data_IF_030193608509
#
_entry.id   IF_030193608509
#
_cell.length_a   1.000
_cell.length_b   1.000
_cell.length_c   1.000
_cell.angle_alpha   90.00
_cell.angle_beta   90.00
_cell.angle_gamma   90.00
#
_symmetry.space_group_name_H-M   'P 1'
#
loop_
_entity.id
_entity.type
_entity.pdbx_description
1 polymer ?
#
# COMPACT_ATOMS: atom_id res chain seq x y z
N UNK A 1 25.47 -12.92 -26.35
CA UNK A 1 24.82 -11.39 -26.91
C UNK A 1 23.11 -12.06 -26.77
N UNK A 2 22.85 -11.39 -25.91
CA UNK A 2 21.27 -11.91 -25.39
C UNK A 2 20.29 -10.10 -25.99
N UNK A 3 19.38 -10.92 -26.29
CA UNK A 3 18.41 -9.59 -26.96
C UNK A 3 17.96 -9.17 -25.75
N UNK A 4 17.84 -7.86 -25.55
CA UNK A 4 16.49 -7.12 -24.79
C UNK A 4 15.10 -7.23 -25.23
N UNK A 5 14.58 -7.72 -24.34
CA UNK A 5 13.32 -7.43 -25.30
C UNK A 5 13.00 -5.87 -24.34
N UNK A 6 12.90 -5.08 -25.37
CA UNK A 6 12.26 -3.58 -25.95
C UNK A 6 10.89 -3.78 -25.42
N UNK A 7 9.92 -3.82 -24.30
CA UNK A 7 8.43 -3.71 -24.25
C UNK A 7 8.23 -3.69 -22.49
N UNK A 8 8.28 -2.60 -22.08
CA UNK A 8 7.42 -2.59 -20.73
C UNK A 8 7.82 -1.05 -19.82
N UNK A 9 6.69 -0.23 -20.64
CA UNK A 9 6.72 1.43 -20.02
C UNK A 9 6.19 1.22 -18.90
N UNK A 10 6.36 0.39 -18.16
CA UNK A 10 6.31 0.65 -16.86
C UNK A 10 7.15 0.70 -15.63
N UNK A 11 7.39 1.96 -16.00
CA UNK A 11 8.58 3.35 -15.40
C UNK A 11 8.00 3.88 -14.11
N UNK A 12 7.39 3.45 -13.59
CA UNK A 12 7.34 3.66 -11.95
C UNK A 12 8.63 3.27 -11.50
N UNK A 13 9.78 3.86 -12.06
CA UNK A 13 11.17 3.83 -11.47
C UNK A 13 11.21 4.40 -9.72
N UNK A 14 11.18 3.32 -9.23
CA UNK A 14 11.47 3.61 -7.25
C UNK A 14 12.58 4.86 -7.30
N UNK A 15 12.80 5.66 -8.17
CA UNK A 15 14.01 7.07 -7.62
C UNK A 15 13.53 7.31 -5.91
N UNK A 16 13.72 6.26 -5.34
CA UNK A 16 13.92 7.04 -3.80
C UNK A 16 15.15 7.35 -3.36
N UNK A 17 15.54 8.72 -4.37
CA UNK A 17 16.71 9.16 -3.83
C UNK A 17 18.27 8.34 -3.26
N UNK A 18 18.41 7.86 -4.31
CA UNK A 18 20.19 7.52 -4.90
C UNK A 18 20.13 9.41 -5.44
N UNK A 19 20.82 9.87 -4.71
CA UNK A 19 21.38 11.29 -4.70
C UNK A 19 21.95 10.93 -6.09
N UNK A 20 22.03 11.93 -7.17
CA UNK A 20 21.97 11.70 -8.10
C UNK A 20 23.09 11.23 -8.71
N UNK A 21 24.41 10.39 -7.97
CA UNK A 21 25.61 10.18 -8.16
C UNK A 21 26.13 9.18 -7.45
N UNK A 22 25.12 8.30 -6.57
CA UNK A 22 25.63 7.03 -5.81
C UNK A 22 25.26 6.20 -6.97
N UNK A 23 26.39 4.62 -7.34
CA UNK A 23 26.44 3.48 -7.37
C UNK A 23 25.65 2.73 -6.54
N UNK A 24 24.73 2.22 -7.30
CA UNK A 24 23.65 0.93 -6.82
C UNK A 24 24.68 0.50 -5.72
N UNK A 25 25.87 -0.25 -6.27
CA UNK A 25 26.60 -0.86 -5.70
C UNK A 25 27.25 -0.45 -4.28
N UNK A 26 27.02 0.80 -4.00
CA UNK A 26 27.68 1.86 -3.29
C UNK A 26 26.65 1.95 -2.04
N UNK A 27 25.71 2.38 -2.79
CA UNK A 27 24.27 2.53 -1.95
C UNK A 27 24.20 0.93 -1.18
N UNK A 28 23.85 -0.15 -1.78
CA UNK A 28 23.95 -1.21 -1.19
C UNK A 28 24.93 -1.67 -0.27
N UNK A 29 26.34 -1.30 -0.96
CA UNK A 29 27.49 -1.47 0.51
C UNK A 29 27.27 -0.73 1.30
N UNK A 30 26.52 0.91 1.46
CA UNK A 30 26.55 1.71 2.57
C UNK A 30 25.31 1.22 3.83
N UNK A 31 24.41 1.03 2.82
CA UNK A 31 23.30 0.56 3.60
C UNK A 31 23.18 -1.15 4.38
N UNK A 32 24.63 -1.99 3.81
CA UNK A 32 24.34 -3.05 4.60
C UNK A 32 25.34 -2.71 5.39
N UNK A 33 26.61 -1.88 5.17
CA UNK A 33 27.69 -1.42 5.60
C UNK A 33 27.20 -0.47 7.41
N UNK A 34 26.03 -0.16 6.99
CA UNK A 34 24.96 0.55 8.55
C UNK A 34 24.25 -0.24 9.08
N UNK A 35 23.95 -1.54 8.60
CA UNK A 35 23.24 -2.73 9.19
C UNK A 35 24.27 -3.67 9.86
N UNK A 36 25.93 -4.15 9.20
CA UNK A 36 26.73 -4.49 9.40
C UNK A 36 27.31 -3.74 10.51
N UNK A 37 27.64 -2.72 10.61
CA UNK A 37 28.45 -1.82 11.06
C UNK A 37 27.98 -0.35 11.87
N UNK A 38 26.85 -0.88 13.01
CA UNK A 38 26.60 -0.88 14.15
C UNK A 38 27.06 -1.54 14.91
N UNK A 39 28.77 -1.13 15.51
CA UNK A 39 29.35 -1.30 16.42
C UNK A 39 29.71 -2.83 16.01
N UNK A 40 31.21 -2.93 15.23
CA UNK A 40 31.70 -4.45 15.50
C UNK A 40 31.98 -5.01 16.21
N UNK A 41 32.49 -4.68 17.56
CA UNK A 41 32.19 -5.14 18.96
C UNK A 41 30.89 -5.77 20.13
N UNK A 42 29.73 -5.44 19.32
CA UNK A 42 28.48 -5.98 19.17
C UNK A 42 27.96 -6.94 18.37
N UNK A 43 28.27 -6.96 17.25
CA UNK A 43 28.17 -7.60 16.18
C UNK A 43 29.22 -9.01 16.09
N UNK A 44 29.82 -9.51 17.12
CA UNK A 44 31.34 -10.73 16.79
C UNK A 44 29.58 -11.66 15.84
N UNK A 45 29.90 -11.89 14.81
CA UNK A 45 29.61 -12.98 13.91
C UNK A 45 27.88 -12.83 14.46
N UNK A 46 27.22 -11.67 14.22
CA UNK A 46 25.88 -12.41 14.21
C UNK A 46 25.77 -12.58 13.03
N UNK A 47 25.24 -13.79 12.42
CA UNK A 47 24.50 -14.33 12.12
C UNK A 47 23.36 -13.66 12.16
N UNK A 48 22.39 -13.17 11.18
CA UNK A 48 20.61 -13.36 11.69
C UNK A 48 20.65 -14.57 12.28
N UNK A 49 20.36 -14.39 13.77
CA UNK A 49 20.22 -15.95 14.51
C UNK A 49 19.31 -16.91 13.89
N UNK A 50 20.26 -17.97 13.92
CA UNK A 50 20.39 -19.01 12.83
C UNK A 50 18.97 -18.52 11.68
N UNK A 51 18.95 -17.71 10.27
CA UNK A 51 17.84 -17.89 9.29
C UNK A 51 17.58 -19.82 9.92
N UNK A 52 16.06 -19.92 9.96
CA UNK A 52 16.18 -21.43 10.38
C UNK A 52 16.96 -22.09 9.12
N UNK A 53 18.01 -23.16 9.91
CA UNK A 53 19.53 -23.98 9.20
C UNK A 53 19.34 -24.10 8.22
N UNK A 54 18.44 -23.91 7.47
CA UNK A 54 18.43 -24.54 5.79
C UNK A 54 17.65 -22.97 4.78
N UNK A 55 18.48 -22.38 5.40
CA UNK A 55 17.45 -20.74 4.83
C UNK A 55 18.70 -19.51 3.99
N UNK A 56 19.20 -19.44 2.87
CA UNK A 56 20.09 -18.54 2.58
C UNK A 56 19.86 -17.83 1.93
N UNK A 57 20.16 -16.27 2.17
CA UNK A 57 19.76 -15.18 1.24
C UNK A 57 20.31 -14.94 -0.20
N UNK A 58 19.81 -15.09 -1.36
CA UNK A 58 20.29 -14.92 -2.38
C UNK A 58 20.31 -13.32 -2.80
N UNK A 59 21.20 -13.13 -3.81
CA UNK A 59 22.15 -12.22 -4.43
C UNK A 59 21.17 -11.47 -5.40
N UNK A 60 19.70 -11.83 -4.99
CA UNK A 60 18.40 -10.98 -6.25
C UNK A 60 18.24 -10.49 -4.58
N UNK A 61 17.84 -8.93 -5.37
CA UNK A 61 17.27 -7.68 -4.14
C UNK A 61 15.52 -8.00 -5.09
N UNK A 62 14.81 -8.34 -4.18
CA UNK A 62 13.05 -7.73 -4.63
C UNK A 62 12.59 -6.41 -4.47
N UNK A 63 13.15 -5.55 -3.58
CA UNK A 63 12.81 -3.96 -3.53
C UNK A 63 13.36 -3.36 -2.99
N UNK A 64 13.17 -2.21 -2.98
CA UNK A 64 13.22 -0.94 -1.72
C UNK A 64 12.16 -0.31 -1.50
N UNK A 65 12.06 0.29 -0.22
CA UNK A 65 11.33 0.92 -0.02
C UNK A 65 11.74 1.92 1.06
N UNK A 66 11.45 2.88 1.68
CA UNK A 66 12.21 3.94 2.30
C UNK A 66 12.95 3.44 3.75
N UNK A 67 12.02 2.65 4.01
CA UNK A 67 12.59 2.13 5.78
C UNK A 67 12.79 0.82 5.57
N UNK A 68 12.84 0.22 4.40
CA UNK A 68 12.77 -1.77 4.56
C UNK A 68 13.59 -1.98 2.75
N UNK A 69 14.22 -3.02 2.80
CA UNK A 69 15.31 -3.71 1.69
C UNK A 69 14.58 -5.08 1.71
N UNK A 70 14.37 -5.96 0.77
CA UNK A 70 13.37 -7.19 0.28
C UNK A 70 14.37 -7.46 -0.23
N UNK A 71 14.52 -8.83 0.03
CA UNK A 71 15.42 -9.65 -0.81
C UNK A 71 14.71 -11.48 -1.07
N UNK A 72 15.37 -11.91 -1.96
CA UNK A 72 15.27 -13.12 -2.32
C UNK A 72 15.87 -14.21 -1.36
N UNK A 73 15.19 -15.25 -1.15
CA UNK A 73 16.24 -16.46 -0.25
C UNK A 73 15.74 -17.54 -0.61
N UNK A 74 16.39 -18.82 -0.43
CA UNK A 74 16.46 -20.28 -0.96
C UNK A 74 16.38 -21.14 0.28
N UNK A 75 16.24 -22.60 -0.39
CA UNK A 75 16.51 -23.23 0.66
C UNK A 75 17.64 -23.79 0.47
N UNK A 76 18.90 -23.85 1.40
CA UNK A 76 19.99 -25.18 1.23
C UNK A 76 20.20 -26.26 0.71
N UNK A 77 18.53 -26.93 1.21
CA UNK A 77 18.97 -28.56 0.79
C UNK A 77 18.38 -28.83 -0.74
N UNK A 78 18.30 -27.24 -1.52
CA UNK A 78 17.70 -27.52 -3.31
C UNK A 78 17.29 -27.70 -3.29
N UNK A 79 15.83 -27.78 -2.87
CA UNK A 79 13.97 -27.54 -2.91
C UNK A 79 13.81 -25.65 -3.58
N UNK A 80 13.43 -25.50 -4.82
CA UNK A 80 13.62 -24.53 -5.20
C UNK A 80 12.28 -23.70 -4.57
N UNK A 81 12.26 -23.51 -3.19
CA UNK A 81 11.15 -22.94 -2.77
C UNK A 81 12.59 -21.29 -2.64
N UNK A 82 11.43 -20.55 -3.62
CA UNK A 82 11.67 -19.02 -3.26
C UNK A 82 11.33 -18.71 -2.30
N UNK A 83 11.74 -17.85 -1.13
CA UNK A 83 10.93 -16.77 -0.27
C UNK A 83 11.52 -15.21 -0.06
N UNK A 84 10.52 -14.81 0.88
CA UNK A 84 10.92 -12.79 0.75
C UNK A 84 11.41 -12.80 2.07
N UNK A 85 12.92 -11.85 1.98
CA UNK A 85 13.11 -11.56 3.78
C UNK A 85 13.22 -10.28 3.35
N UNK A 86 12.19 -9.65 4.70
CA UNK A 86 12.30 -7.86 4.53
C UNK A 86 12.94 -8.03 5.63
N UNK A 87 14.01 -6.85 5.91
CA UNK A 87 14.46 -6.05 6.89
C UNK A 87 14.20 -4.70 6.83
N UNK A 88 14.08 -3.85 7.71
CA UNK A 88 13.70 -2.78 8.09
C UNK A 88 14.70 -2.16 9.50
N UNK A 89 14.56 -0.47 9.06
CA UNK A 89 15.63 0.66 9.39
C UNK A 89 14.19 0.42 11.54
N UNK A 90 13.34 0.10 11.16
CA UNK A 90 12.46 -0.16 12.67
C UNK A 90 12.26 -1.73 12.83
N UNK A 91 11.63 -2.01 14.20
CA UNK A 91 11.40 -3.36 14.56
C UNK A 91 10.46 -3.45 13.52
N UNK A 92 10.44 -4.81 13.25
CA UNK A 92 9.25 -5.68 12.63
C UNK A 92 7.78 -6.60 13.38
N UNK A 93 7.96 -6.01 14.27
CA UNK A 93 7.26 -6.64 15.67
C UNK A 93 6.02 -7.02 15.57
N UNK A 94 5.13 -5.34 15.00
CA UNK A 94 3.81 -5.11 15.14
C UNK A 94 3.24 -5.54 13.70
N UNK A 95 4.45 -5.65 12.33
CA UNK A 95 3.99 -6.20 11.17
C UNK A 95 3.82 -7.31 11.20
N UNK A 96 4.78 -8.19 11.57
CA UNK A 96 4.51 -9.82 11.92
C UNK A 96 3.42 -10.10 12.80
N UNK A 97 2.91 -9.22 14.04
CA UNK A 97 2.06 -9.49 14.85
C UNK A 97 0.71 -9.75 14.26
N UNK A 98 0.63 -8.36 12.80
CA UNK A 98 -0.93 -7.95 12.16
C UNK A 98 -0.88 -9.08 11.32
N UNK A 99 0.28 -9.57 10.62
CA UNK A 99 0.31 -10.87 9.32
C UNK A 99 -0.34 -11.87 10.16
N UNK A 100 -0.23 -12.46 11.49
CA UNK A 100 -0.19 -13.66 12.34
C UNK A 100 -2.00 -13.45 12.46
N UNK A 101 -2.38 -12.46 13.10
CA UNK A 101 -3.92 -11.61 13.15
C UNK A 101 -4.85 -12.40 11.57
N UNK A 102 -3.73 -11.42 10.87
CA UNK A 102 -5.02 -11.61 9.11
C UNK A 102 -4.99 -12.81 8.64
N UNK A 103 -3.67 -13.08 8.45
CA UNK A 103 -3.55 -14.34 7.14
C UNK A 103 -2.80 -15.35 8.20
N UNK A 104 -2.33 -16.18 9.41
CA UNK A 104 -1.97 -17.09 9.79
C UNK A 104 -2.72 -18.51 9.33
N UNK A 105 -3.58 -18.38 8.75
CA UNK A 105 -4.55 -19.55 8.08
C UNK A 105 -3.76 -19.61 6.59
N UNK A 106 -3.48 -18.68 5.83
CA UNK A 106 -2.83 -19.00 4.74
C UNK A 106 -1.13 -18.72 4.69
N UNK A 107 -0.68 -17.75 5.36
CA UNK A 107 0.96 -17.68 5.22
C UNK A 107 1.54 -18.00 6.29
N UNK A 108 2.80 -17.98 6.40
CA UNK A 108 3.73 -18.55 7.53
C UNK A 108 4.90 -17.28 7.26
N UNK A 109 4.72 -16.49 8.40
CA UNK A 109 5.84 -15.43 8.47
C UNK A 109 6.55 -15.67 9.73
N UNK A 110 7.79 -15.55 9.55
CA UNK A 110 8.88 -16.04 10.67
C UNK A 110 9.61 -14.75 11.12
N UNK A 111 9.42 -14.11 12.18
CA UNK A 111 10.15 -13.25 12.50
C UNK A 111 11.43 -13.83 12.78
N UNK A 112 12.61 -13.28 12.36
CA UNK A 112 13.97 -14.27 12.34
C UNK A 112 15.28 -13.10 13.11
N UNK A 113 14.72 -11.92 13.07
CA UNK A 113 14.88 -10.75 13.87
C UNK A 113 14.36 -9.53 14.23
N UNK A 114 14.77 -8.82 15.38
CA UNK A 114 13.70 -7.46 15.74
C UNK A 114 13.33 -7.11 14.39
N UNK A 115 13.94 -6.75 13.67
CA UNK A 115 14.35 -5.53 12.69
C UNK A 115 14.03 -6.61 10.94
N UNK A 116 14.00 -7.76 11.14
CA UNK A 116 13.86 -8.64 9.83
C UNK A 116 12.80 -9.90 9.95
N UNK A 117 12.19 -10.16 8.83
CA UNK A 117 11.13 -11.40 8.99
C UNK A 117 11.08 -12.10 7.46
N UNK A 118 10.94 -13.47 7.40
CA UNK A 118 10.91 -13.83 6.35
C UNK A 118 9.26 -14.49 6.09
N UNK A 119 8.68 -14.07 4.93
CA UNK A 119 7.81 -14.70 4.64
C UNK A 119 7.84 -15.82 3.72
N UNK A 120 7.14 -16.89 4.14
CA UNK A 120 7.69 -18.42 3.71
C UNK A 120 6.61 -18.76 2.45
N UNK A 121 6.52 -18.09 1.22
CA UNK A 121 5.84 -17.76 0.59
C UNK A 121 6.70 -17.37 -1.07
N UNK A 122 6.22 -18.10 -2.24
CA UNK A 122 6.91 -17.49 -3.65
C UNK A 122 7.09 -15.98 -3.77
N UNK A 123 8.02 -15.08 -4.18
CA UNK A 123 7.88 -13.76 -4.29
C UNK A 123 6.99 -13.67 -4.99
N UNK A 124 5.95 -12.50 -4.15
CA UNK A 124 4.83 -11.87 -5.82
C UNK A 124 4.97 -10.67 -6.68
N UNK A 125 4.70 -10.55 -7.44
CA UNK A 125 5.16 -9.06 -8.64
C UNK A 125 3.73 -7.81 -7.90
N UNK A 126 4.15 -6.79 -8.31
CA UNK A 126 3.17 -5.92 -8.16
C UNK A 126 1.87 -5.80 -8.54
N UNK A 127 0.61 -5.83 -8.58
CA UNK A 127 -0.32 -6.09 -9.08
C UNK A 127 -0.17 -5.21 -10.63
N UNK A 128 -0.93 -5.55 -11.79
CA UNK A 128 -0.93 -4.27 -12.81
C UNK A 128 -2.11 -3.51 -12.76
N UNK A 129 -2.09 -3.16 -13.51
CA UNK A 129 -3.39 -1.89 -13.48
C UNK A 129 -4.77 -2.54 -13.65
N UNK A 130 -4.47 -3.63 -14.94
CA UNK A 130 -5.72 -4.42 -14.95
C UNK A 130 -6.08 -5.18 -14.03
N UNK A 131 -5.30 -5.92 -13.47
CA UNK A 131 -5.48 -6.69 -12.59
C UNK A 131 -6.03 -5.84 -11.00
N UNK A 132 -5.16 -5.10 -10.97
CA UNK A 132 -5.99 -3.90 -9.58
C UNK A 132 -7.47 -3.89 -9.87
N UNK A 133 -7.67 -3.08 -10.93
CA UNK A 133 -9.34 -2.94 -11.08
C UNK A 133 -9.92 -4.30 -10.62
N UNK A 134 -9.44 -5.30 -11.67
CA UNK A 134 -10.37 -6.44 -11.72
C UNK A 134 -11.01 -7.46 -9.76
N UNK A 135 -9.69 -7.05 -9.27
CA UNK A 135 -9.40 -7.37 -8.04
C UNK A 135 -9.76 -6.17 -7.23
N UNK A 136 -10.51 -4.95 -7.42
CA UNK A 136 -10.65 -4.23 -6.34
C UNK A 136 -11.51 -4.75 -5.09
N UNK A 137 -12.50 -5.37 -5.44
CA UNK A 137 -13.09 -6.12 -4.13
C UNK A 137 -12.54 -7.47 -3.22
N UNK A 138 -10.83 -7.75 -3.84
CA UNK A 138 -10.50 -9.05 -3.41
C UNK A 138 -9.74 -8.06 -1.95
N UNK A 139 -8.87 -6.55 -2.80
CA UNK A 139 -8.26 -5.71 -1.81
C UNK A 139 -9.24 -4.99 -0.88
N UNK A 140 -10.16 -4.62 -0.82
CA UNK A 140 -11.16 -4.13 -0.03
C UNK A 140 -11.47 -5.38 0.55
N UNK A 141 -12.20 -6.59 0.89
CA UNK A 141 -12.30 -7.85 1.63
C UNK A 141 -10.81 -7.61 2.51
N UNK A 142 -9.65 -7.39 2.45
CA UNK A 142 -8.41 -7.72 3.05
C UNK A 142 -8.55 -6.33 4.42
N UNK A 143 -8.99 -5.49 3.66
CA UNK A 143 -9.37 -4.43 4.26
C UNK A 143 -10.13 -4.02 5.22
N UNK A 144 -11.31 -4.88 4.79
CA UNK A 144 -12.59 -5.00 5.46
C UNK A 144 -12.36 -6.18 6.79
N UNK A 145 -11.46 -7.19 6.40
CA UNK A 145 -10.88 -7.99 7.65
C UNK A 145 -9.72 -7.28 8.38
N UNK A 146 -9.32 -6.21 7.90
CA UNK A 146 -8.24 -6.16 9.08
C UNK A 146 -8.98 -4.63 10.03
N UNK A 147 -9.95 -4.05 9.30
CA UNK A 147 -10.81 -3.45 10.27
C UNK A 147 -11.91 -4.38 11.27
N UNK A 148 -12.46 -5.23 11.03
CA UNK A 148 -13.34 -6.26 11.77
C UNK A 148 -11.94 -6.53 12.87
N UNK A 149 -10.55 -6.52 12.66
CA UNK A 149 -9.79 -6.73 13.80
C UNK A 149 -9.45 -5.50 14.30
N UNK A 150 -9.92 -3.98 14.28
CA UNK A 150 -9.91 -2.37 14.40
C UNK A 150 -8.32 -2.31 13.81
N UNK A 151 -8.01 -2.76 13.12
CA UNK A 151 -6.58 -2.50 12.21
C UNK A 151 -6.63 -1.47 11.27
N UNK A 152 -6.30 -0.43 10.96
CA UNK A 152 -6.24 0.74 10.03
C UNK A 152 -4.86 0.34 9.19
N UNK A 153 -4.90 -0.12 8.34
CA UNK A 153 -3.77 -0.20 7.03
C UNK A 153 -2.38 1.41 6.63
N UNK A 154 -3.45 2.60 6.94
CA UNK A 154 -2.82 3.88 6.42
C UNK A 154 -1.87 3.91 5.17
N UNK A 155 -1.65 2.66 4.52
CA UNK A 155 -0.95 3.00 3.61
C UNK A 155 -1.11 2.08 2.35
N UNK A 156 -2.28 2.14 2.13
CA UNK A 156 -2.81 1.73 0.79
C UNK A 156 -2.54 2.84 -0.55
N UNK A 157 -1.72 2.22 -1.05
CA UNK A 157 -1.44 2.25 -2.74
C UNK A 157 -0.99 0.84 -3.31
N UNK A 158 -0.93 1.00 -4.72
CA UNK A 158 -0.50 -0.11 -5.87
C UNK A 158 0.82 -0.55 -5.21
N UNK A 159 1.77 -0.14 -4.87
CA UNK A 159 3.32 -0.82 -4.74
C UNK A 159 2.82 -1.71 -3.34
N UNK A 160 1.47 -1.49 -2.53
CA UNK A 160 1.59 -2.32 -1.63
C UNK A 160 0.83 -3.46 -1.46
N UNK A 161 0.34 -3.87 -3.13
CA UNK A 161 -0.58 -5.00 -3.58
C UNK A 161 0.28 -5.62 -4.41
N UNK A 162 0.33 -7.32 -4.29
CA UNK A 162 1.54 -8.31 -5.32
C UNK A 162 0.47 -9.22 -5.48
N UNK A 163 0.20 -9.74 -6.73
CA UNK A 163 -0.11 -10.49 -7.19
C UNK A 163 0.70 -12.19 -6.74
N UNK A 164 0.43 -13.09 -6.11
CA UNK A 164 0.93 -13.79 -5.89
C UNK A 164 0.44 -15.65 -6.32
N UNK A 165 1.37 -16.48 -6.67
CA UNK A 165 0.62 -17.89 -7.26
C UNK A 165 0.13 -18.35 -6.16
N UNK A 166 -1.09 -19.23 -6.02
CA UNK A 166 -1.68 -19.67 -4.90
C UNK A 166 -1.47 -21.76 -5.55
N UNK A 167 -0.27 -22.42 -4.89
CA UNK A 167 -0.43 -23.73 -5.57
C UNK A 167 -2.07 -24.57 -5.46
N UNK A 168 -2.48 -24.58 -4.11
CA UNK A 168 -3.15 -25.33 -3.69
C UNK A 168 -4.56 -25.14 -4.82
N UNK A 169 -4.64 -23.45 -5.25
CA UNK A 169 -5.86 -23.54 -5.98
C UNK A 169 -5.96 -22.91 -7.51
N UNK A 170 -4.37 -23.19 -8.22
CA UNK A 170 -4.06 -23.23 -9.01
C UNK A 170 -3.85 -22.38 -9.98
N UNK A 171 -4.21 -20.80 -9.15
CA UNK A 171 -4.42 -19.37 -9.20
C UNK A 171 -3.56 -18.54 -8.86
N UNK A 172 -3.95 -17.32 -9.36
CA UNK A 172 -3.22 -16.16 -8.69
C UNK A 172 -4.22 -15.46 -7.25
N UNK A 173 -3.75 -15.02 -6.46
CA UNK A 173 -4.11 -14.25 -5.30
C UNK A 173 -3.43 -12.58 -4.86
N UNK A 174 -4.47 -11.84 -4.96
CA UNK A 174 -4.22 -10.33 -4.57
C UNK A 174 -4.02 -10.58 -3.02
N UNK A 175 -2.74 -9.81 -2.46
CA UNK A 175 -2.56 -9.74 -1.35
C UNK A 175 -1.64 -7.89 -0.86
N UNK A 176 -2.79 -7.53 0.13
CA UNK A 176 -2.40 -6.59 0.55
C UNK A 176 -1.10 -6.32 2.00
N UNK A 177 -0.15 -6.19 1.35
CA UNK A 177 1.05 -6.20 1.93
C UNK A 177 1.90 -4.43 3.12
N UNK A 178 2.68 -4.80 3.72
CA UNK A 178 3.68 -3.71 4.26
C UNK A 178 2.31 -3.06 5.27
N UNK A 179 2.26 -3.41 6.40
CA UNK A 179 1.74 -3.62 7.42
C UNK A 179 2.40 -2.76 8.39
N UNK A 180 3.49 -2.09 8.41
CA UNK A 180 4.03 -1.34 9.13
C UNK A 180 3.65 0.19 9.24
N UNK A 181 3.33 0.35 8.79
CA UNK A 181 2.00 1.86 8.98
C UNK A 181 1.27 1.70 9.32
N UNK A 182 0.45 0.33 9.89
CA UNK A 182 -0.92 0.36 10.67
C UNK A 182 -1.07 0.98 11.99
N UNK A 183 -2.42 1.14 12.42
CA UNK A 183 -2.71 1.28 13.98
C UNK A 183 -3.66 0.50 14.62
N UNK A 184 -4.12 0.41 15.48
CA UNK A 184 -5.32 0.64 16.28
C UNK A 184 -6.26 1.73 16.23
N UNK A 185 -7.05 1.11 16.22
CA UNK A 185 -9.08 2.15 16.53
C UNK A 185 -8.65 2.86 17.27
N UNK A 186 -8.90 4.46 17.22
CA UNK A 186 -8.64 5.20 18.24
C UNK A 186 -7.43 5.71 18.81
N UNK A 187 -6.79 5.20 18.29
CA UNK A 187 -4.95 5.43 18.55
C UNK A 187 -5.11 6.59 18.08
N UNK A 188 -3.34 7.84 18.53
CA UNK A 188 -3.34 8.53 17.90
C UNK A 188 -1.55 8.59 17.71
N UNK A 189 -1.40 9.02 16.69
CA UNK A 189 0.30 9.05 16.46
C UNK A 189 1.16 9.51 14.60
N UNK A 190 1.57 10.07 14.97
CA UNK A 190 2.43 10.53 13.99
C UNK A 190 2.05 10.34 12.59
N UNK A 191 1.06 10.72 11.65
CA UNK A 191 0.95 10.00 10.62
C UNK A 191 2.27 9.43 9.73
N UNK A 192 2.09 8.01 9.12
CA UNK A 192 3.61 7.71 8.66
C UNK A 192 2.69 6.95 6.90
N UNK A 193 1.78 7.06 6.78
CA UNK A 193 1.37 6.71 5.35
C UNK A 193 1.72 7.45 4.06
N UNK A 194 1.19 6.99 3.24
CA UNK A 194 1.26 7.39 1.43
C UNK A 194 0.24 8.89 1.63
N UNK A 195 1.15 9.92 1.11
CA UNK A 195 0.43 11.31 1.03
C UNK A 195 -0.28 11.28 0.12
N UNK A 196 -0.30 10.18 -0.61
CA UNK A 196 -0.63 10.27 -2.59
C UNK A 196 -2.35 10.26 -2.20
N UNK A 197 -2.38 9.16 -1.66
CA UNK A 197 -4.03 8.22 -1.25
C UNK A 197 -4.45 8.84 -0.16
N UNK A 198 -3.46 9.74 1.45
CA UNK A 198 -3.98 10.21 2.31
C UNK A 198 -5.57 10.88 2.28
N UNK A 199 -6.38 10.78 3.00
CA UNK A 199 -7.93 11.42 3.31
C UNK A 199 -7.21 13.16 3.40
N UNK A 200 -8.29 13.76 2.95
CA UNK A 200 -8.57 15.50 2.79
C UNK A 200 -7.88 15.72 4.69
N UNK A 201 -9.10 14.93 5.46
CA UNK A 201 -8.71 15.29 6.32
C UNK A 201 -7.30 15.42 7.36
N UNK A 202 -6.44 14.00 6.87
CA UNK A 202 -5.02 13.88 6.92
C UNK A 202 -4.14 15.21 6.80
N UNK A 203 -4.66 15.36 5.70
CA UNK A 203 -3.71 16.53 4.92
C UNK A 203 -4.32 17.98 5.17
N UNK A 204 -5.11 18.00 5.36
CA UNK A 204 -5.57 19.35 6.45
C UNK A 204 -4.99 19.55 7.51
N UNK A 205 -4.75 18.36 8.66
CA UNK A 205 -4.24 18.64 10.08
C UNK A 205 -3.06 18.85 9.72
N UNK A 206 -1.84 17.94 8.91
CA UNK A 206 -0.48 18.16 8.47
C UNK A 206 -0.04 19.44 7.67
N UNK A 207 -0.91 20.02 7.29
CA UNK A 207 -0.40 21.25 6.59
C UNK A 207 -1.06 22.55 7.45
N UNK A 208 -1.86 22.22 8.88
CA UNK A 208 -1.64 23.34 9.94
C UNK A 208 -0.76 22.62 10.74
N UNK A 209 -0.51 21.79 10.61
CA UNK A 209 0.99 21.40 11.78
C UNK A 209 1.82 19.45 11.23
N UNK A 210 2.53 19.58 10.62
CA UNK A 210 3.68 18.37 10.14
C UNK A 210 3.68 17.52 11.22
N UNK A 211 3.89 17.70 12.91
CA UNK A 211 3.87 17.28 13.41
C UNK A 211 2.72 16.31 14.64
N UNK A 212 1.91 16.65 13.85
CA UNK A 212 0.40 16.14 14.84
C UNK A 212 0.56 15.18 14.98
N UNK A 213 -0.46 14.29 16.09
CA UNK A 213 -0.70 13.21 16.20
C UNK A 213 -1.75 13.06 16.70
N UNK A 214 -2.00 12.11 15.09
CA UNK A 214 -3.78 11.93 14.38
C UNK A 214 -4.40 10.92 14.10
N UNK A 215 -5.56 11.31 14.66
CA UNK A 215 -6.72 9.55 15.04
C UNK A 215 -6.88 9.75 13.34
N UNK A 216 -6.72 8.48 12.75
CA UNK A 216 -7.01 8.06 11.65
C UNK A 216 -8.17 6.85 12.07
N UNK A 217 -9.57 7.09 10.81
CA UNK A 217 -10.73 6.74 11.10
C UNK A 217 -10.34 5.31 9.96
N UNK A 218 -11.71 4.34 10.19
CA UNK A 218 -11.76 3.38 8.86
C UNK A 218 -11.96 4.12 7.54
N UNK A 219 -12.72 5.31 7.61
CA UNK A 219 -13.39 6.12 6.41
C UNK A 219 -11.77 6.44 5.68
N UNK A 220 -11.02 6.67 6.29
CA UNK A 220 -9.55 7.17 6.03
C UNK A 220 -8.81 5.89 5.46
N UNK A 221 -9.17 4.61 5.57
CA UNK A 221 -8.42 3.84 4.61
C UNK A 221 -9.43 3.59 3.61
N UNK A 222 -10.75 3.41 3.93
CA UNK A 222 -11.59 3.28 2.69
C UNK A 222 -11.27 4.82 1.53
N UNK A 223 -11.03 6.22 1.96
CA UNK A 223 -10.50 7.08 0.54
C UNK A 223 -9.55 7.15 0.57
N UNK A 224 -8.55 6.40 1.21
CA UNK A 224 -6.80 5.94 0.46
C UNK A 224 -6.99 4.44 -0.59
N UNK A 225 -8.18 3.83 -0.52
CA UNK A 225 -8.58 2.79 -1.16
C UNK A 225 -9.03 3.31 -3.00
N UNK A 226 -10.11 4.08 -2.26
CA UNK A 226 -10.58 4.62 -3.63
C UNK A 226 -9.98 5.94 -4.23
N UNK A 227 -8.75 6.54 -3.58
CA UNK A 227 -8.01 7.04 -4.16
C UNK A 227 -6.66 6.55 -5.09
N UNK A 228 -6.54 4.97 -4.46
CA UNK A 228 -5.50 4.26 -5.28
C UNK A 228 -6.12 4.05 -6.35
N UNK A 229 -7.80 4.09 -6.58
CA UNK A 229 -8.28 3.53 -7.55
C UNK A 229 -8.60 4.76 -8.98
N UNK A 230 -8.65 5.73 -8.47
CA UNK A 230 -8.73 7.22 -9.22
C UNK A 230 -7.16 7.35 -10.00
N UNK A 231 -6.31 6.72 -9.03
CA UNK A 231 -5.14 7.41 -9.33
C UNK A 231 -4.39 6.79 -10.87
N UNK A 232 -4.90 5.07 -10.54
CA UNK A 232 -4.85 4.28 -12.05
C UNK A 232 -5.88 4.43 -13.19
N UNK A 233 -6.99 5.55 -12.97
CA UNK A 233 -7.56 5.97 -14.03
C UNK A 233 -7.50 7.10 -14.40
N UNK A 234 -6.66 8.29 -13.65
CA UNK A 234 -6.26 9.68 -14.36
C UNK A 234 -5.33 9.70 -15.15
N UNK A 235 -5.37 10.81 -15.92
CA UNK A 235 -4.23 11.40 -16.64
C UNK A 235 -2.97 11.28 -15.89
N UNK A 236 -1.81 11.23 -17.19
CA UNK A 236 -0.42 11.01 -16.48
C UNK A 236 0.39 12.35 -15.94
N UNK A 237 -0.63 13.54 -16.64
CA UNK A 237 -0.31 15.23 -16.19
C UNK A 237 -0.25 14.90 -14.44
N UNK A 238 -1.37 14.42 -14.06
CA UNK A 238 -1.94 14.74 -12.74
C UNK A 238 -1.09 13.40 -11.77
N UNK A 239 -0.89 12.07 -12.15
CA UNK A 239 0.01 11.60 -11.51
C UNK A 239 1.50 12.18 -11.42
N UNK A 240 2.23 12.75 -12.18
CA UNK A 240 3.44 13.38 -12.21
C UNK A 240 2.89 14.83 -11.00
N UNK A 241 2.26 15.73 -11.00
CA UNK A 241 1.96 16.89 -10.61
C UNK A 241 1.69 16.44 -9.20
N UNK A 242 0.77 15.16 -8.87
CA UNK A 242 0.74 14.59 -7.14
C UNK A 242 2.13 14.05 -6.89
N UNK A 243 2.77 13.80 -7.73
CA UNK A 243 4.17 13.16 -7.18
C UNK A 243 5.19 14.01 -6.82
N UNK A 244 5.25 15.19 -7.62
CA UNK A 244 6.04 16.25 -7.80
C UNK A 244 5.70 16.97 -5.81
N UNK A 245 4.57 17.35 -5.81
CA UNK A 245 3.47 17.45 -4.41
C UNK A 245 3.98 16.78 -3.30
N UNK A 246 4.05 15.39 -3.50
CA UNK A 246 4.74 14.52 -2.13
C UNK A 246 6.12 14.73 -2.09
N UNK A 247 6.87 14.92 -3.13
CA UNK A 247 8.21 14.58 -2.82
C UNK A 247 8.50 16.29 -2.42
N UNK A 248 7.72 17.01 -2.76
CA UNK A 248 8.18 18.31 -1.83
C UNK A 248 7.45 18.25 -0.60
N UNK A 249 7.12 17.62 -0.29
CA UNK A 249 5.85 17.19 1.53
C UNK A 249 5.04 18.67 1.90
N UNK A 250 4.45 18.62 0.22
CA UNK A 250 3.50 19.68 0.23
C UNK A 250 2.04 19.36 0.49
N UNK A 251 1.83 19.70 1.23
CA UNK A 251 0.09 18.99 1.48
C UNK A 251 -0.81 19.89 1.16
N UNK A 252 -0.88 21.05 1.42
CA UNK A 252 -1.61 22.20 0.27
C UNK A 252 -1.69 21.79 -0.92
N UNK A 253 -0.53 21.38 -1.25
CA UNK A 253 -0.38 21.24 -2.78
C UNK A 253 -0.68 19.87 -3.47
N UNK A 254 -0.87 18.73 -2.68
CA UNK A 254 -1.54 17.51 -3.17
C UNK A 254 -3.29 18.03 -3.05
N UNK A 255 -3.49 19.00 -2.00
CA UNK A 255 -4.99 19.24 -2.07
C UNK A 255 -5.41 19.49 -3.54
N UNK A 256 -4.64 20.57 -3.80
CA UNK A 256 -4.63 21.50 -4.73
C UNK A 256 -4.41 20.67 -5.93
N UNK A 257 -3.74 19.84 -6.45
CA UNK A 257 -3.85 18.73 -7.16
C UNK A 257 -5.30 18.34 -7.08
N UNK A 258 -5.78 17.18 -6.23
CA UNK A 258 -7.00 17.11 -6.30
C UNK A 258 -8.40 17.91 -6.63
N UNK A 259 -7.84 19.19 -6.61
CA UNK A 259 -9.16 20.15 -6.55
C UNK A 259 -9.12 20.53 -8.02
N UNK A 260 -8.15 20.51 -8.75
CA UNK A 260 -7.95 21.18 -10.21
C UNK A 260 -8.03 19.55 -10.81
N UNK A 261 -7.85 18.35 -10.62
CA UNK A 261 -8.27 17.18 -11.23
C UNK A 261 -9.85 17.28 -11.21
N UNK A 262 -10.08 17.20 -9.66
CA UNK A 262 -11.49 17.17 -9.98
C UNK A 262 -12.37 18.25 -10.81
N UNK A 263 -12.17 19.49 -11.26
CA UNK A 263 -12.67 20.87 -11.53
C UNK A 263 -12.60 20.41 -13.10
N UNK A 264 -11.04 19.46 -13.58
CA UNK A 264 -11.31 19.25 -15.16
C UNK A 264 -12.55 18.10 -15.72
N UNK A 265 -13.13 17.83 -14.61
CA UNK A 265 -14.32 17.61 -15.43
C UNK A 265 -15.35 18.60 -15.22
N UNK A 266 -15.56 19.42 -15.49
CA UNK A 266 -16.31 20.67 -15.51
C UNK A 266 -17.56 20.57 -15.46
N UNK A 267 -18.35 19.48 -16.16
CA UNK A 267 -20.11 18.81 -15.88
C UNK A 267 -20.26 17.87 -15.47
N UNK A 268 -19.39 16.54 -15.18
CA UNK A 268 -19.56 15.24 -15.02
C UNK A 268 -18.70 15.05 -14.35
N UNK A 269 -18.70 15.04 -12.71
CA UNK A 269 -17.27 13.92 -12.06
C UNK A 269 -17.05 12.22 -12.07
N UNK A 270 -16.00 11.62 -12.39
CA UNK A 270 -15.96 10.21 -12.16
C UNK A 270 -17.06 10.12 -11.00
N UNK A 271 -17.94 9.09 -10.35
CA UNK A 271 -18.37 8.75 -8.97
C UNK A 271 -17.57 8.19 -8.63
N UNK A 272 -16.35 8.09 -8.55
CA UNK A 272 -15.26 7.71 -7.44
C UNK A 272 -15.15 9.13 -6.57
N UNK A 273 -15.33 9.99 -7.51
CA UNK A 273 -15.14 11.59 -6.81
C UNK A 273 -15.80 11.07 -6.05
N UNK A 274 -17.13 11.41 -6.46
CA UNK A 274 -18.43 11.45 -5.69
C UNK A 274 -18.86 10.57 -4.36
N UNK A 275 -18.13 9.43 -4.20
CA UNK A 275 -17.48 8.56 -3.65
C UNK A 275 -17.00 9.57 -2.25
N UNK A 276 -15.38 9.47 -2.86
CA UNK A 276 -14.66 10.07 -2.14
C UNK A 276 -15.08 11.39 -1.21
N UNK A 277 -16.50 12.42 -1.88
CA UNK A 277 -16.22 13.75 -0.98
C UNK A 277 -17.53 12.89 -0.12
N UNK A 278 -18.08 11.81 -0.58
CA UNK A 278 -19.16 11.33 0.53
C UNK A 278 -18.74 10.94 1.80
N UNK A 279 -17.38 10.16 1.51
CA UNK A 279 -16.48 9.81 2.32
C UNK A 279 -15.83 10.42 3.74
N UNK A 280 -15.15 11.67 2.82
CA UNK A 280 -14.99 12.34 3.28
C UNK A 280 -15.74 13.69 4.18
N UNK A 281 -17.12 13.90 3.62
CA UNK A 281 -18.08 14.31 4.29
C UNK A 281 -18.33 14.22 5.32
N UNK A 282 -18.93 12.94 5.26
CA UNK A 282 -19.31 11.67 6.81
C UNK A 282 -18.38 11.21 7.62
N UNK A 283 -17.11 11.76 7.11
CA UNK A 283 -15.83 10.81 7.85
C UNK A 283 -16.53 10.71 9.53
N UNK A 284 -17.03 11.39 10.24
CA UNK A 284 -17.35 10.82 11.93
C UNK A 284 -18.78 10.42 11.82
N UNK A 285 -19.24 10.35 10.76
CA UNK A 285 -21.14 9.46 10.86
C UNK A 285 -21.06 8.33 10.53
N UNK A 286 -20.14 7.57 10.26
CA UNK A 286 -19.87 5.81 9.69
C UNK A 286 -19.75 5.16 10.84
N UNK A 287 -20.16 3.99 10.91
CA UNK A 287 -19.88 2.78 11.86
C UNK A 287 -18.61 1.68 11.00
N UNK A 288 -18.47 1.01 11.70
CA UNK A 288 -17.51 0.41 10.53
C UNK A 288 -19.02 -1.34 9.63
N UNK A 289 -20.12 -0.95 10.28
CA UNK A 289 -20.87 -1.79 9.58
C UNK A 289 -21.74 -1.33 8.15
N UNK A 290 -21.66 0.50 8.45
CA UNK A 290 -22.00 1.08 7.49
C UNK A 290 -21.47 1.18 6.27
N UNK A 291 -20.22 1.48 6.91
CA UNK A 291 -18.99 1.85 5.85
C UNK A 291 -18.81 0.26 5.05
N UNK A 292 -18.67 -0.45 5.93
CA UNK A 292 -18.82 -1.64 5.14
C UNK A 292 -19.66 -1.60 4.20
N UNK A 293 -21.01 -1.96 4.36
CA UNK A 293 -22.03 -1.87 3.23
C UNK A 293 -21.86 -1.07 2.47
N UNK A 294 -21.49 0.34 2.33
CA UNK A 294 -21.22 1.19 1.48
C UNK A 294 -20.43 1.37 0.63
N UNK A 295 -19.11 0.77 0.92
CA UNK A 295 -18.39 -0.07 0.17
C UNK A 295 -18.42 -1.39 -0.93
N UNK A 296 -19.26 -2.24 0.03
CA UNK A 296 -19.43 -3.53 -1.20
C UNK A 296 -20.56 -2.87 -1.67
N UNK A 297 -21.60 -2.25 -1.97
CA UNK A 297 -22.08 -1.58 -2.92
C UNK A 297 -21.51 -0.98 -4.28
N UNK A 298 -20.63 -0.07 -3.26
CA UNK A 298 -19.96 0.85 -4.69
C UNK A 298 -19.23 -0.19 -5.74
N UNK A 299 -18.79 -1.27 -5.56
CA UNK A 299 -17.82 -2.40 -5.47
C UNK A 299 -18.88 -3.26 -6.11
N UNK A 300 -19.83 -3.53 -6.23
CA UNK A 300 -20.72 -4.50 -6.58
C UNK A 300 -21.33 -3.90 -8.41
N UNK A 301 -21.35 -2.67 -8.49
CA UNK A 301 -21.19 -1.78 -9.84
C UNK A 301 -20.21 -1.78 -10.27
N UNK A 302 -19.23 -2.33 -10.42
CA UNK A 302 -17.55 -2.35 -11.03
C UNK A 302 -17.67 -1.70 -12.41
N UNK A 303 -18.47 -1.88 -13.42
CA UNK A 303 -18.63 -1.28 -14.40
C UNK A 303 -18.93 0.53 -14.36
N UNK A 304 -19.90 0.92 -13.97
CA UNK A 304 -20.23 2.04 -13.38
C UNK A 304 -18.93 3.61 -12.65
N UNK A 305 -17.79 2.33 -12.16
CA UNK A 305 -16.76 3.08 -11.11
C UNK A 305 -15.38 2.89 -12.00
N UNK A 306 -15.31 1.80 -12.82
CA UNK A 306 -13.60 2.04 -13.24
C UNK A 306 -13.92 1.97 -15.09
N UNK A 307 -15.16 2.69 -15.43
CA UNK A 307 -15.18 3.22 -17.04
C UNK A 307 -15.00 4.76 -17.16
N UNK A 308 -13.97 5.54 -16.62
CA UNK A 308 -14.20 7.00 -17.39
C UNK A 308 -14.96 7.22 -18.40
N UNK A 309 -15.13 6.82 -19.42
CA UNK A 309 -15.39 7.34 -20.63
C UNK A 309 -17.25 7.07 -20.90
N UNK A 310 -17.67 6.65 -19.75
CA UNK A 310 -19.33 6.70 -20.46
C UNK A 310 -20.05 6.84 -18.77
N UNK A 311 -19.39 7.63 -17.86
CA UNK A 311 -20.30 7.76 -16.39
C UNK A 311 -20.97 9.44 -16.87
N UNK A 312 -22.13 9.10 -17.97
CA UNK A 312 -23.62 10.04 -17.06
C UNK A 312 -23.51 9.55 -15.71
N UNK A 313 -23.07 10.15 -14.55
CA UNK A 313 -23.23 9.69 -13.19
C UNK A 313 -24.89 9.15 -13.66
N UNK A 314 -25.08 7.52 -12.96
CA UNK A 314 -26.06 7.54 -12.11
C UNK A 314 -26.48 8.26 -11.27
N UNK A 315 -27.16 9.13 -11.41
CA UNK A 315 -27.50 10.57 -9.90
C UNK A 315 -28.34 9.66 -9.23
N UNK A 316 -29.20 8.79 -9.90
CA UNK A 316 -30.22 7.87 -9.19
C UNK A 316 -29.63 6.81 -8.52
N UNK A 317 -28.28 5.96 -9.10
CA UNK A 317 -27.66 5.30 -8.35
C UNK A 317 -26.59 5.97 -7.38
N UNK A 318 -26.24 6.70 -7.32
CA UNK A 318 -25.46 7.68 -6.36
C UNK A 318 -26.58 8.15 -5.21
N UNK A 319 -27.71 8.77 -5.61
CA UNK A 319 -28.88 9.07 -4.47
C UNK A 319 -29.10 7.91 -3.47
N UNK A 320 -29.16 6.96 -4.33
CA UNK A 320 -29.87 5.49 -4.01
C UNK A 320 -28.97 4.94 -2.90
N UNK A 321 -27.35 4.79 -2.65
CA UNK A 321 -26.26 4.32 -2.53
C UNK A 321 -26.67 5.18 -1.03
N UNK A 322 -26.70 6.54 -1.29
CA UNK A 322 -27.00 7.37 0.07
C UNK A 322 -27.63 7.32 0.67
N UNK A 323 -28.88 7.21 0.47
CA UNK A 323 -30.03 7.37 1.49
C UNK A 323 -30.55 6.01 1.85
N UNK A 324 -29.58 4.64 1.29
CA UNK A 324 -29.84 3.55 1.88
C UNK A 324 -29.03 3.67 3.31
N UNK A 325 -27.62 4.45 3.77
CA UNK A 325 -27.02 4.87 4.96
C UNK A 325 -27.45 5.80 5.59
N UNK A 326 -27.87 6.90 5.07
CA UNK A 326 -28.20 7.86 5.99
C UNK A 326 -30.00 8.31 5.19
N UNK A 327 -31.17 7.42 5.98
CA UNK A 327 -31.94 7.95 5.40
C UNK A 327 -32.43 9.11 6.21
N UNK A 328 -33.32 10.33 5.18
CA UNK A 328 -33.51 11.46 5.89
C UNK A 328 -34.26 11.50 6.78
#
# INVERSE_FOLDING_TARGET
>A
MVRRSTDDDDQFKYEASLQAFQDENEYLSQYLTMFFTADRSKFGFCRLEPLPDNIRIDNRLLGIGANAMVFSCSRIDGQSNEYALKISNDSVQKEVSIYQQLYADKYRIVQVHPNAFLFLHPPGRIVSKENLLDNAHLIWNQIKKAHQRRILHRDIRRSNIIEIFNEKMNSNEILLIDWQSSMEFGSTMKYNGTLSTASKFILEELAKNRNSSLECLPVDDCVSFMKMILLELIAESFKKALSSEVQQGSFSGILLVYYEMKKSWKKKPPILFEVIDFLEKHRQHFNEDKLNAFLDQCLENRQSLFQLDNQQTDDNYFNQLTRQIFPS
#
